data_IF_178792882427
#
_entry.id   IF_178792882427
#
_cell.length_a   1.000
_cell.length_b   1.000
_cell.length_c   1.000
_cell.angle_alpha   90.00
_cell.angle_beta   90.00
_cell.angle_gamma   90.00
#
_symmetry.space_group_name_H-M   'P 1'
#
loop_
_entity.id
_entity.type
_entity.pdbx_description
1 polymer ?
#
# COMPACT_ATOMS: atom_id res chain seq x y z
N UNK A 1 -27.78 -2.56 -0.83
CA UNK A 1 -27.12 -3.43 -1.08
C UNK A 1 -25.94 -3.70 -0.43
N UNK A 2 -25.65 -4.74 0.41
CA UNK A 2 -25.10 -4.81 1.74
C UNK A 2 -23.06 -5.44 0.83
N UNK A 3 -22.36 -4.41 0.45
CA UNK A 3 -21.05 -4.47 -0.08
C UNK A 3 -20.48 -6.12 0.77
N UNK A 4 -19.87 -6.95 -0.02
CA UNK A 4 -19.75 -8.52 0.88
C UNK A 4 -18.29 -8.21 1.58
N UNK A 5 -18.48 -7.80 2.53
CA UNK A 5 -17.05 -7.47 3.43
C UNK A 5 -16.66 -8.54 4.10
N UNK A 6 -16.19 -9.96 3.17
CA UNK A 6 -15.73 -10.60 3.58
C UNK A 6 -14.92 -11.80 2.80
N UNK A 7 -14.56 -10.74 1.93
CA UNK A 7 -13.63 -11.40 1.10
C UNK A 7 -12.12 -10.74 0.97
N UNK A 8 -11.52 -11.79 1.34
CA UNK A 8 -10.16 -11.12 1.01
C UNK A 8 -9.92 -10.15 0.10
N UNK A 9 -9.00 -8.75 0.73
CA UNK A 9 -8.62 -7.74 -0.96
C UNK A 9 -7.50 -8.03 -0.44
N UNK A 10 -6.71 -7.68 -1.99
CA UNK A 10 -5.67 -7.54 -2.70
C UNK A 10 -5.05 -6.34 -3.27
N UNK A 11 -3.69 -5.45 -2.74
CA UNK A 11 -3.88 -4.22 -3.26
C UNK A 11 -2.81 -4.34 -3.77
N UNK A 12 -3.03 -3.06 -4.89
CA UNK A 12 -1.65 -2.47 -5.30
C UNK A 12 -1.47 -1.36 -5.14
N UNK A 13 -0.43 -1.53 -4.42
CA UNK A 13 0.13 0.35 -4.03
C UNK A 13 1.68 0.64 -4.94
N UNK A 14 1.23 1.73 -5.63
CA UNK A 14 2.77 2.51 -6.26
C UNK A 14 2.73 3.80 -5.35
N UNK A 15 3.87 3.53 -5.10
CA UNK A 15 4.61 5.01 -3.85
C UNK A 15 5.67 6.08 -5.06
N UNK A 16 5.66 6.67 -5.15
CA UNK A 16 6.66 7.57 -5.81
C UNK A 16 7.17 8.56 -4.22
N UNK A 17 8.28 8.32 -4.20
CA UNK A 17 8.67 9.16 -3.22
C UNK A 17 9.48 10.62 -3.71
N UNK A 18 9.60 11.25 -2.59
CA UNK A 18 10.33 12.99 -2.92
C UNK A 18 11.92 12.35 -3.07
N UNK A 19 12.49 13.02 -4.10
CA UNK A 19 13.71 13.19 -4.39
C UNK A 19 14.84 13.44 -3.16
N UNK A 20 15.84 12.44 -2.81
CA UNK A 20 15.97 12.43 -0.88
C UNK A 20 15.54 12.50 0.09
N UNK A 21 14.15 11.51 0.22
CA UNK A 21 13.20 11.13 1.20
C UNK A 21 13.52 9.79 1.43
N UNK A 22 14.25 9.33 0.81
CA UNK A 22 14.42 7.74 1.37
C UNK A 22 14.07 7.00 2.68
N UNK A 23 15.03 7.90 3.13
CA UNK A 23 14.93 7.52 5.03
C UNK A 23 13.78 7.98 5.55
N UNK A 24 13.10 9.14 5.34
CA UNK A 24 11.95 9.51 6.08
C UNK A 24 10.62 8.52 5.26
N UNK A 25 11.27 8.21 4.13
CA UNK A 25 10.08 7.20 3.37
C UNK A 25 10.42 5.86 4.43
N UNK A 26 11.40 5.05 4.44
CA UNK A 26 11.56 4.53 5.07
C UNK A 26 11.18 4.00 6.70
N UNK A 27 11.08 5.04 7.14
CA UNK A 27 10.75 5.22 8.92
C UNK A 27 8.97 5.31 8.48
N UNK A 28 8.58 6.04 7.68
CA UNK A 28 6.88 5.90 7.27
C UNK A 28 6.18 4.31 7.14
N UNK A 29 7.51 3.92 6.17
CA UNK A 29 6.70 2.88 5.93
C UNK A 29 6.83 1.38 7.08
N UNK A 30 7.75 1.48 7.52
CA UNK A 30 8.35 0.67 8.70
C UNK A 30 7.30 0.69 9.68
N UNK A 31 6.80 1.97 10.30
CA UNK A 31 5.63 1.82 10.91
C UNK A 31 4.02 1.89 10.20
N UNK A 32 3.85 2.23 9.68
CA UNK A 32 2.88 1.89 8.64
C UNK A 32 2.77 0.52 8.59
N UNK A 33 3.16 -0.50 8.22
CA UNK A 33 3.45 -2.41 8.04
C UNK A 33 3.33 -2.53 9.48
N UNK A 34 3.81 -1.86 10.88
CA UNK A 34 3.35 -2.05 11.85
C UNK A 34 2.21 -2.50 12.35
N UNK A 35 1.65 -0.84 12.25
CA UNK A 35 -0.42 -0.68 12.30
C UNK A 35 -0.84 -1.55 11.43
N UNK A 36 -0.49 -2.00 10.20
CA UNK A 36 -1.23 -2.67 9.47
C UNK A 36 -1.07 -4.67 9.90
N UNK A 37 -0.12 -4.53 10.63
CA UNK A 37 -0.27 -6.18 10.93
C UNK A 37 -1.29 -6.60 11.60
N UNK A 38 -1.51 -5.22 12.64
CA UNK A 38 -2.60 -5.27 13.57
C UNK A 38 -4.00 -5.71 12.99
N UNK A 39 -4.17 -5.05 11.79
CA UNK A 39 -5.30 -5.11 11.05
C UNK A 39 -5.47 -6.34 10.44
N UNK A 40 -4.38 -7.56 10.39
CA UNK A 40 -4.22 -9.09 9.58
C UNK A 40 -3.79 -8.49 8.33
N UNK A 41 -3.25 -6.98 8.18
CA UNK A 41 -2.88 -6.62 6.78
C UNK A 41 -1.10 -7.45 6.56
N UNK A 42 -1.03 -7.48 5.42
CA UNK A 42 0.49 -8.15 5.00
C UNK A 42 0.65 -7.88 3.96
N UNK A 43 1.78 -6.99 4.04
CA UNK A 43 3.25 -6.72 2.56
C UNK A 43 3.30 -8.32 2.15
N UNK A 44 3.04 -8.44 1.15
CA UNK A 44 3.17 -10.36 0.73
C UNK A 44 4.50 -9.57 -0.34
N UNK A 45 4.49 -8.75 -1.64
CA UNK A 45 5.82 -8.50 -1.55
C UNK A 45 6.29 -7.05 -2.16
N UNK A 46 7.25 -6.19 -1.55
CA UNK A 46 7.70 -5.39 -2.22
C UNK A 46 8.86 -5.51 -3.69
N UNK A 47 8.40 -4.63 -4.56
CA UNK A 47 8.91 -4.23 -6.03
C UNK A 47 9.27 -3.15 -6.24
N UNK A 48 10.74 -3.55 -6.88
CA UNK A 48 11.35 -1.84 -7.00
C UNK A 48 11.15 -2.03 -8.63
N UNK A 49 10.62 -1.44 -9.70
CA UNK A 49 10.76 -1.52 -10.88
C UNK A 49 11.81 -1.01 -11.79
N UNK A 50 12.42 -1.80 -12.66
CA UNK A 50 13.52 -1.07 -13.39
C UNK A 50 13.21 -1.00 -14.59
N UNK A 51 11.66 -1.43 -15.26
CA UNK A 51 10.98 -0.54 -16.34
C UNK A 51 10.32 -1.03 -16.75
N UNK A 52 9.56 -0.05 -17.88
CA UNK A 52 7.89 -0.34 -17.80
C UNK A 52 7.93 -0.33 -20.19
N UNK A 53 7.15 -1.54 -19.70
CA UNK A 53 6.70 -1.35 -21.32
C UNK A 53 5.05 -1.21 -21.18
N UNK A 54 4.84 -0.62 -22.55
CA UNK A 54 3.62 0.42 -23.16
C UNK A 54 3.75 1.68 -22.80
N UNK A 55 3.03 2.07 -22.50
CA UNK A 55 3.14 4.15 -22.40
C UNK A 55 3.84 4.24 -21.27
N UNK A 56 4.64 5.79 -21.75
CA UNK A 56 5.75 6.03 -20.54
C UNK A 56 5.41 6.68 -19.16
N UNK A 57 4.74 5.82 -18.61
CA UNK A 57 4.02 7.04 -17.46
C UNK A 57 5.84 7.16 -16.20
N UNK A 58 5.29 7.42 -15.33
CA UNK A 58 6.85 7.62 -14.40
C UNK A 58 6.56 6.34 -13.54
N UNK A 59 7.56 5.62 -13.58
CA UNK A 59 7.69 4.57 -12.70
C UNK A 59 7.48 4.79 -11.09
N UNK A 60 7.33 4.10 -10.55
CA UNK A 60 7.14 4.33 -9.00
C UNK A 60 8.29 4.06 -8.04
N UNK A 61 8.89 4.54 -7.38
CA UNK A 61 10.19 3.88 -6.48
C UNK A 61 9.53 2.85 -5.76
N UNK A 62 8.48 2.06 -5.47
CA UNK A 62 7.84 0.80 -4.70
C UNK A 62 6.51 0.81 -5.31
N UNK A 63 6.53 -0.62 -6.08
CA UNK A 63 5.46 -1.04 -5.67
C UNK A 63 4.65 -1.81 -4.46
N UNK A 64 4.12 -2.34 -3.41
CA UNK A 64 3.67 -3.20 -2.68
C UNK A 64 2.51 -3.84 -2.83
N UNK A 65 2.36 -5.46 -3.09
CA UNK A 65 1.27 -6.14 -3.04
C UNK A 65 0.50 -6.74 -1.33
N UNK A 66 0.05 -6.30 -1.13
CA UNK A 66 -0.76 -6.25 0.12
C UNK A 66 -2.12 -6.86 0.23
N UNK A 67 -2.25 -7.43 1.34
CA UNK A 67 -3.10 -8.41 1.43
C UNK A 67 -4.29 -7.92 2.50
N UNK A 68 -5.27 -7.85 2.68
CA UNK A 68 -6.28 -8.41 4.19
C UNK A 68 -7.13 -8.81 3.91
N UNK A 69 -7.49 -9.42 5.34
CA UNK A 69 -8.53 -10.46 5.56
C UNK A 69 -10.07 -10.15 4.93
N UNK A 70 -10.72 -8.72 5.09
CA UNK A 70 -11.40 -8.17 4.63
C UNK A 70 -10.96 -6.35 4.19
N UNK A 71 -12.19 -6.16 3.48
CA UNK A 71 -12.60 -4.37 3.86
C UNK A 71 -12.57 -3.97 4.92
N UNK A 72 -13.44 -4.61 5.97
CA UNK A 72 -13.70 -3.92 7.32
C UNK A 72 -12.29 -4.04 7.79
N UNK A 73 -11.79 -4.90 7.73
CA UNK A 73 -9.56 -4.75 8.44
C UNK A 73 -9.04 -3.31 7.59
N UNK A 74 -9.46 -3.62 6.19
CA UNK A 74 -8.54 -2.10 5.41
C UNK A 74 -9.28 -0.87 6.04
N UNK A 75 -10.44 -0.85 6.48
CA UNK A 75 -11.21 0.64 6.64
C UNK A 75 -10.27 0.99 7.87
N UNK A 76 -10.51 -0.10 9.19
CA UNK A 76 -9.88 0.06 10.41
C UNK A 76 -9.14 0.38 10.56
N UNK A 77 -7.90 -0.28 9.68
CA UNK A 77 -6.38 0.21 9.75
C UNK A 77 -6.48 1.48 9.08
N UNK A 78 -6.91 1.85 7.95
CA UNK A 78 -7.12 3.27 7.14
C UNK A 78 -7.39 4.44 8.35
N UNK A 79 -8.22 4.31 9.28
CA UNK A 79 -8.67 5.44 10.41
C UNK A 79 -8.45 4.79 11.37
N UNK A 80 -7.04 4.05 11.66
CA UNK A 80 -6.02 3.97 12.96
C UNK A 80 -5.96 5.55 13.64
N UNK A 81 -5.90 5.89 14.53
CA UNK A 81 -5.11 6.92 15.23
C UNK A 81 -3.75 7.18 15.05
N UNK A 82 -3.00 5.81 14.87
CA UNK A 82 -1.41 5.91 14.88
C UNK A 82 -1.30 6.41 13.26
N UNK A 83 -2.20 5.75 12.08
CA UNK A 83 -1.89 6.36 11.24
C UNK A 83 -2.07 8.08 10.34
N UNK A 84 -3.22 8.39 11.75
CA UNK A 84 -3.25 9.75 11.83
C UNK A 84 -1.35 10.99 12.66
N UNK A 85 -0.69 9.58 13.20
CA UNK A 85 0.63 10.17 13.95
C UNK A 85 1.41 10.24 12.71
N UNK A 86 1.07 9.66 11.64
CA UNK A 86 2.09 9.35 10.78
C UNK A 86 1.79 10.04 9.49
N UNK A 87 0.33 11.22 9.71
CA UNK A 87 0.64 12.08 7.99
C UNK A 87 1.56 12.60 8.01
N UNK A 88 2.82 13.71 8.75
CA UNK A 88 3.60 14.05 8.65
C UNK A 88 4.50 13.73 7.82
N UNK A 89 5.20 12.46 8.57
CA UNK A 89 6.35 11.64 7.96
C UNK A 89 5.75 11.47 6.63
N UNK A 90 4.55 11.34 6.29
CA UNK A 90 4.12 10.50 5.09
C UNK A 90 4.28 11.68 4.35
N UNK A 91 3.67 13.19 4.42
CA UNK A 91 3.51 14.18 3.72
C UNK A 91 5.49 14.37 3.17
N UNK A 92 6.44 14.53 4.14
CA UNK A 92 7.54 14.72 3.93
C UNK A 92 7.87 13.93 2.78
N UNK A 93 7.85 12.15 3.00
CA UNK A 93 8.43 11.86 1.97
C UNK A 93 7.83 11.29 0.72
N UNK A 94 6.13 11.39 0.96
CA UNK A 94 5.74 10.61 -0.86
C UNK A 94 5.59 11.94 -1.14
N UNK A 95 5.30 11.82 -2.82
CA UNK A 95 5.41 12.18 -3.28
C UNK A 95 3.58 12.25 -4.19
N UNK A 96 3.58 11.05 -4.66
CA UNK A 96 2.02 10.43 -4.84
C UNK A 96 2.20 8.87 -4.53
N UNK A 97 0.82 8.81 -4.35
CA UNK A 97 0.32 6.78 -4.21
C UNK A 97 -0.59 6.77 -4.63
N UNK A 98 -0.98 5.57 -5.22
CA UNK A 98 -1.98 4.89 -6.13
C UNK A 98 -2.42 3.59 -5.28
N UNK A 99 -3.25 3.50 -5.07
CA UNK A 99 -4.14 2.42 -4.63
C UNK A 99 -4.90 1.44 -5.35
N UNK A 100 -5.00 0.49 -5.96
CA UNK A 100 -5.50 -0.64 -6.73
C UNK A 100 -6.25 -1.21 -5.70
N UNK A 101 -7.18 -0.81 -5.54
CA UNK A 101 -8.03 -2.35 -4.53
C UNK A 101 -8.37 -3.04 -5.40
N UNK A 102 -8.13 -4.61 -5.54
CA UNK A 102 -9.19 -5.92 -6.08
C UNK A 102 -9.23 -6.58 -5.41
N UNK A 103 -9.48 -7.89 -5.56
CA UNK A 103 -10.08 -10.07 -4.92
C UNK A 103 -9.07 -10.50 -5.74
N UNK A 104 -8.53 -11.41 -5.26
CA UNK A 104 -7.76 -12.42 -5.92
C UNK A 104 -8.36 -12.74 -7.06
N UNK A 105 -7.49 -13.25 -8.12
CA UNK A 105 -8.13 -13.81 -9.85
C UNK A 105 -8.49 -15.19 -9.33
N UNK A 106 -8.68 -16.13 -10.36
CA UNK A 106 -8.28 -17.32 -10.45
C UNK A 106 -7.19 -17.42 -11.41
N UNK A 107 -6.09 -18.14 -10.91
CA UNK A 107 -4.67 -18.30 -11.73
C UNK A 107 -5.12 -19.75 -12.73
N UNK A 108 -4.31 -18.64 -13.81
CA UNK A 108 -4.36 -19.45 -15.43
C UNK A 108 -3.43 -20.52 -15.41
N UNK A 109 -3.40 -21.69 -15.30
CA UNK A 109 -1.97 -22.50 -15.79
C UNK A 109 -2.10 -23.99 -15.84
#
# INVERSE_FOLDING_TARGET
MMANTQKPLVLTVLLYVKSGKFEQFQAYETQAAQVMEDYGGKIDRVIRPVSMAGEKLPLPDEIHLVSFPCEQDFERYKFDPRMSELKSLRQEAIANTIVIVGTEGELYG
#
